data_IF_705900585835
#
_entry.id   IF_705900585835
#
_cell.length_a   1.000
_cell.length_b   1.000
_cell.length_c   1.000
_cell.angle_alpha   90.00
_cell.angle_beta   90.00
_cell.angle_gamma   90.00
#
_symmetry.space_group_name_H-M   'P 1'
#
loop_
_entity.id
_entity.type
_entity.pdbx_description
1 polymer ?
#
# COMPACT_ATOMS: atom_id res chain seq x y z
N UNK A 1 10.68 -24.99 7.75
CA UNK A 1 10.09 -23.92 6.95
C UNK A 1 11.21 -22.45 7.84
N UNK A 2 10.36 -22.02 8.92
CA UNK A 2 10.97 -20.80 9.42
C UNK A 2 12.04 -20.38 9.62
N UNK A 3 13.06 -21.86 9.92
CA UNK A 3 14.47 -21.23 9.63
C UNK A 3 15.42 -21.17 8.15
N UNK A 4 14.40 -21.34 7.57
CA UNK A 4 15.15 -21.31 6.05
C UNK A 4 14.74 -19.73 5.92
N UNK A 5 13.53 -19.13 6.30
CA UNK A 5 13.10 -18.06 6.23
C UNK A 5 13.79 -16.79 6.51
N UNK A 6 14.44 -17.25 7.63
CA UNK A 6 15.25 -16.46 8.73
C UNK A 6 16.83 -16.60 8.29
N UNK A 7 17.43 -17.12 7.70
CA UNK A 7 18.80 -17.70 7.28
C UNK A 7 18.57 -16.62 5.61
N UNK A 8 17.51 -16.74 4.70
CA UNK A 8 17.40 -16.33 3.71
C UNK A 8 17.31 -14.61 3.89
N UNK A 9 17.09 -14.49 5.08
CA UNK A 9 16.38 -13.07 5.60
C UNK A 9 14.56 -13.05 5.12
N UNK A 10 14.15 -13.70 3.81
CA UNK A 10 12.94 -13.55 3.57
C UNK A 10 12.00 -13.28 4.60
N UNK A 11 12.15 -13.71 5.73
CA UNK A 11 10.94 -13.59 7.00
C UNK A 11 10.98 -12.07 6.83
N UNK A 12 11.93 -10.95 6.59
CA UNK A 12 10.77 -9.92 6.35
C UNK A 12 10.61 -8.93 5.56
N UNK A 13 10.22 -10.45 4.64
CA UNK A 13 8.62 -10.36 3.76
C UNK A 13 7.22 -9.85 4.52
N UNK A 14 7.15 -10.48 5.69
CA UNK A 14 6.31 -10.33 6.72
C UNK A 14 6.08 -9.57 7.47
N UNK A 15 4.65 -8.73 7.60
CA UNK A 15 4.61 -7.87 8.15
C UNK A 15 3.22 -8.31 9.19
N UNK A 16 3.26 -7.86 10.23
CA UNK A 16 2.16 -8.33 11.25
C UNK A 16 1.00 -7.13 11.34
N UNK A 17 0.30 -7.74 11.91
CA UNK A 17 -1.21 -6.17 11.89
C UNK A 17 -1.57 -6.71 13.37
N UNK A 18 -1.55 -5.64 14.28
CA UNK A 18 -1.86 -4.56 14.17
C UNK A 18 -0.72 -3.23 14.26
N UNK A 19 0.89 -4.00 14.48
CA UNK A 19 2.23 -2.64 14.25
C UNK A 19 2.94 -2.87 13.19
N UNK A 20 2.92 -3.57 12.07
CA UNK A 20 3.12 -3.63 10.91
C UNK A 20 5.04 -3.69 10.78
N UNK A 21 5.16 -4.55 11.99
CA UNK A 21 6.36 -4.72 12.18
C UNK A 21 6.96 -6.63 11.60
N UNK A 22 7.75 -6.70 11.22
CA UNK A 22 8.04 -7.57 11.06
C UNK A 22 7.93 -8.98 12.28
N UNK A 23 7.51 -10.13 11.95
CA UNK A 23 6.76 -10.77 13.08
C UNK A 23 8.12 -11.41 13.88
N UNK A 24 7.77 -12.05 15.56
CA UNK A 24 8.78 -12.43 16.21
C UNK A 24 9.18 -13.63 16.39
N UNK A 25 10.35 -14.05 15.52
CA UNK A 25 10.82 -15.61 15.21
C UNK A 25 9.96 -16.48 16.44
N UNK A 26 8.89 -17.52 16.15
CA UNK A 26 8.44 -18.14 17.11
C UNK A 26 6.77 -17.60 17.21
N UNK A 27 6.42 -16.58 16.98
CA UNK A 27 5.02 -16.11 17.25
C UNK A 27 4.19 -16.91 15.93
N UNK A 28 3.35 -16.87 16.09
CA UNK A 28 2.35 -17.67 15.17
C UNK A 28 0.88 -17.00 14.82
N UNK A 29 0.60 -16.25 14.04
CA UNK A 29 -0.42 -15.82 13.34
C UNK A 29 -2.06 -16.02 13.18
N UNK A 30 -2.78 -15.63 13.42
CA UNK A 30 -4.45 -16.28 13.31
C UNK A 30 -4.74 -16.58 12.31
N UNK A 31 -4.03 -15.50 11.12
CA UNK A 31 -3.81 -15.93 9.57
C UNK A 31 -3.24 -15.47 9.18
N UNK A 32 -2.51 -15.59 7.61
CA UNK A 32 -1.95 -15.04 6.55
C UNK A 32 -2.69 -14.62 5.66
N UNK A 33 -2.22 -13.22 4.80
CA UNK A 33 -2.76 -12.49 4.09
C UNK A 33 -1.82 -12.60 2.78
N UNK A 34 -2.33 -12.62 1.66
CA UNK A 34 -1.61 -12.56 0.66
C UNK A 34 -2.21 -11.43 -0.38
N UNK A 35 -1.32 -10.38 -0.22
CA UNK A 35 -2.43 -9.61 -1.13
C UNK A 35 -2.17 -9.73 -2.78
N UNK A 36 -3.17 -10.37 -3.38
CA UNK A 36 -2.85 -10.70 -5.08
C UNK A 36 -4.12 -9.85 -5.81
N UNK A 37 -4.08 -8.23 -5.36
CA UNK A 37 -4.68 -7.22 -5.64
C UNK A 37 -3.98 -6.07 -5.70
N UNK A 38 -3.73 -5.36 -6.42
CA UNK A 38 -3.23 -4.04 -6.23
C UNK A 38 -4.23 -2.53 -6.82
N UNK A 39 -4.48 -2.09 -5.88
CA UNK A 39 -5.54 -0.77 -6.77
C UNK A 39 -4.86 0.44 -6.29
N UNK A 40 -3.73 0.91 -6.17
CA UNK A 40 -2.95 2.07 -5.78
C UNK A 40 -3.19 2.30 -7.55
N UNK A 41 -2.69 3.58 -7.53
CA UNK A 41 -2.64 4.51 -8.82
C UNK A 41 -1.35 3.73 -9.78
N UNK A 42 -1.56 3.21 -11.18
CA UNK A 42 -0.12 3.50 -11.52
C UNK A 42 0.30 1.73 -11.36
N UNK A 43 -0.37 1.50 -10.43
CA UNK A 43 0.16 0.00 -9.95
C UNK A 43 0.05 -1.38 -11.03
N UNK A 44 0.88 -2.51 -11.15
CA UNK A 44 0.93 -3.79 -11.77
C UNK A 44 -0.26 -3.97 -11.85
N UNK A 45 -0.59 -5.42 -12.77
CA UNK A 45 -2.08 -5.99 -12.35
C UNK A 45 -0.81 -7.36 -11.84
N UNK A 46 -1.29 -7.59 -10.64
CA UNK A 46 -0.89 -9.03 -10.07
C UNK A 46 -0.83 -10.51 -11.08
N UNK A 47 -2.31 -10.23 -11.34
CA UNK A 47 -2.69 -11.62 -12.69
C UNK A 47 -2.09 -12.28 -13.11
N UNK A 48 -1.34 -11.20 -14.31
CA UNK A 48 -0.18 -12.00 -15.42
C UNK A 48 1.12 -12.36 -14.68
N UNK A 49 1.65 -11.77 -13.59
CA UNK A 49 2.31 -12.06 -12.63
C UNK A 49 2.52 -13.34 -12.24
N UNK A 50 1.65 -13.63 -11.38
CA UNK A 50 1.33 -14.76 -10.96
C UNK A 50 1.26 -15.86 -11.33
N UNK A 51 0.36 -15.94 -12.53
CA UNK A 51 -0.21 -16.75 -13.77
C UNK A 51 1.28 -17.44 -14.52
N UNK A 52 2.49 -16.40 -14.53
CA UNK A 52 3.73 -16.14 -15.05
C UNK A 52 4.82 -17.24 -14.14
N UNK A 53 4.41 -17.02 -12.75
CA UNK A 53 5.21 -17.95 -11.81
C UNK A 53 4.52 -18.86 -11.18
N UNK A 54 3.58 -19.26 -11.86
CA UNK A 54 2.24 -20.16 -11.02
C UNK A 54 2.86 -21.52 -10.41
N UNK A 55 3.30 -21.97 -10.73
CA UNK A 55 4.27 -22.94 -9.65
C UNK A 55 5.07 -22.64 -8.38
N UNK A 56 5.82 -21.52 -8.69
CA UNK A 56 6.93 -21.04 -7.47
C UNK A 56 5.66 -20.35 -6.43
N UNK A 57 4.11 -19.45 -6.79
CA UNK A 57 3.39 -18.85 -6.32
C UNK A 57 2.84 -19.54 -5.21
N UNK A 58 2.44 -21.25 -5.76
CA UNK A 58 1.54 -22.05 -5.51
C UNK A 58 2.93 -23.25 -3.94
N UNK A 59 3.75 -23.51 -4.28
CA UNK A 59 4.62 -23.79 -3.54
C UNK A 59 4.73 -22.45 -2.41
N UNK A 60 4.95 -21.54 -3.07
CA UNK A 60 5.08 -20.44 -1.74
C UNK A 60 3.94 -20.33 -0.72
N UNK A 61 2.48 -20.56 -1.07
CA UNK A 61 1.21 -20.70 -0.40
C UNK A 61 1.01 -21.99 0.45
N UNK A 62 1.97 -23.23 0.14
CA UNK A 62 1.85 -24.20 0.66
C UNK A 62 2.79 -24.40 1.90
N UNK A 63 4.49 -23.44 1.21
CA UNK A 63 4.62 -22.97 2.76
C UNK A 63 4.20 -21.77 3.79
N UNK A 64 2.78 -20.99 3.78
CA UNK A 64 2.50 -20.59 4.52
C UNK A 64 1.74 -20.92 5.00
N UNK A 65 0.97 -22.30 4.45
CA UNK A 65 0.03 -23.17 5.48
C UNK A 65 0.98 -24.01 6.63
N UNK A 66 2.07 -23.93 6.69
CA UNK A 66 2.68 -24.56 7.69
C UNK A 66 3.41 -23.51 8.85
N UNK A 67 3.12 -21.92 8.56
CA UNK A 67 3.71 -21.11 9.77
C UNK A 67 1.94 -20.27 10.19
N UNK A 68 1.00 -21.38 10.09
CA UNK A 68 -0.32 -21.20 10.98
C UNK A 68 -1.36 -22.18 10.65
N UNK A 69 -1.88 -21.92 12.04
CA UNK A 69 -2.82 -23.58 11.96
C UNK A 69 -4.42 -22.75 11.43
N UNK A 70 -3.91 -21.20 11.02
CA UNK A 70 -5.52 -20.93 10.51
C UNK A 70 -5.45 -20.44 9.25
N UNK A 71 -6.24 -19.86 8.16
CA UNK A 71 -5.89 -19.81 6.96
C UNK A 71 -5.23 -18.80 6.58
N UNK A 72 -5.02 -19.22 5.35
CA UNK A 72 -4.29 -18.74 4.33
C UNK A 72 -5.15 -17.54 3.19
N UNK A 73 -5.55 -16.43 3.58
CA UNK A 73 -6.15 -15.93 2.41
C UNK A 73 -5.21 -15.05 1.60
N UNK A 74 -5.90 -15.42 0.21
CA UNK A 74 -5.07 -14.66 -0.98
C UNK A 74 -6.74 -13.84 -1.13
N UNK A 75 -6.31 -12.73 -1.27
CA UNK A 75 -6.99 -11.66 -1.96
C UNK A 75 -6.87 -11.15 -2.90
N UNK A 76 -7.93 -11.40 -3.77
CA UNK A 76 -7.77 -10.92 -5.66
C UNK A 76 -9.29 -10.24 -5.77
N UNK A 77 -8.99 -9.35 -7.34
CA UNK A 77 -9.60 -9.45 -7.59
C UNK A 77 -10.91 -9.87 -7.95
N UNK A 78 -11.82 -9.30 -8.09
CA UNK A 78 -13.36 -9.75 -8.80
C UNK A 78 -13.09 -10.60 -10.16
N UNK A 79 -14.06 -11.90 -9.86
CA UNK A 79 -13.82 -12.48 -11.34
C UNK A 79 -12.46 -13.52 -11.51
N UNK A 80 -11.85 -13.61 -9.79
CA UNK A 80 -10.77 -14.41 -9.30
C UNK A 80 -10.56 -15.55 -10.73
N UNK A 81 -9.29 -14.86 -11.32
CA UNK A 81 -8.39 -16.15 -12.12
C UNK A 81 -7.38 -16.61 -11.61
N UNK A 82 -7.03 -17.06 -10.98
CA UNK A 82 -5.93 -17.52 -9.90
C UNK A 82 -6.08 -18.62 -9.84
N UNK A 83 -7.74 -19.65 -9.94
CA UNK A 83 -7.89 -20.27 -9.52
C UNK A 83 -8.13 -21.05 -7.93
N UNK A 84 -7.83 -22.03 -7.20
CA UNK A 84 -7.70 -22.59 -6.37
C UNK A 84 -6.30 -23.29 -5.36
N UNK A 85 -6.24 -23.62 -4.59
CA UNK A 85 -4.87 -24.30 -4.03
C UNK A 85 -5.35 -25.60 -3.33
N UNK A 86 -4.61 -27.05 -3.70
CA UNK A 86 -5.04 -28.14 -3.08
C UNK A 86 -5.09 -28.19 -1.62
N UNK A 87 -4.58 -27.12 -1.10
CA UNK A 87 -3.98 -27.49 0.86
C UNK A 87 -5.98 -26.42 0.68
N UNK A 88 -6.67 -27.07 1.64
CA UNK A 88 -8.17 -26.71 2.42
C UNK A 88 -7.94 -25.40 3.48
N UNK A 89 -6.75 -24.83 3.73
CA UNK A 89 -6.49 -23.94 4.51
C UNK A 89 -6.17 -22.60 3.55
N UNK A 90 -5.93 -22.76 2.33
CA UNK A 90 -5.80 -22.06 1.58
C UNK A 90 -6.80 -21.02 0.58
N UNK A 91 -7.87 -19.82 1.08
CA UNK A 91 -8.92 -19.11 0.77
C UNK A 91 -8.76 -18.34 -0.17
N UNK A 92 -9.19 -18.21 -1.37
CA UNK A 92 -9.51 -17.28 -2.61
C UNK A 92 -10.52 -16.20 -2.52
N UNK A 93 -9.88 -15.16 -1.60
CA UNK A 93 -11.28 -13.90 -1.43
C UNK A 93 -11.46 -13.17 -2.61
N UNK A 94 -12.45 -12.47 -2.82
CA UNK A 94 -12.98 -11.65 -3.97
C UNK A 94 -12.83 -10.15 -3.42
N UNK A 95 -12.25 -9.02 -3.98
CA UNK A 95 -12.32 -7.87 -4.04
C UNK A 95 -13.02 -6.92 -5.14
N UNK A 96 -13.74 -5.54 -4.87
CA UNK A 96 -13.69 -5.30 -6.01
C UNK A 96 -14.40 -3.61 -5.57
N UNK A 97 -14.12 -2.45 -6.92
CA UNK A 97 -14.27 -1.15 -6.91
C UNK A 97 -13.14 -0.52 -6.41
N UNK A 98 -13.25 0.77 -6.13
CA UNK A 98 -11.71 1.38 -6.31
C UNK A 98 -10.74 1.35 -5.37
N UNK A 99 -9.56 1.71 -5.25
CA UNK A 99 -8.69 2.16 -4.05
C UNK A 99 -9.81 2.61 -2.73
N UNK A 100 -9.36 2.00 -1.87
CA UNK A 100 -8.82 0.96 -0.84
C UNK A 100 -8.58 -0.74 -1.14
N UNK A 101 -9.49 -1.03 -2.73
CA UNK A 101 -9.70 -2.61 -2.69
C UNK A 101 -8.81 -3.25 -2.62
N UNK A 102 -7.81 -2.74 -2.71
CA UNK A 102 -6.64 -3.52 -2.91
C UNK A 102 -5.31 -3.93 -1.70
N UNK A 103 -5.68 -3.33 -0.47
CA UNK A 103 -5.05 -2.95 1.02
C UNK A 103 -5.24 -4.22 1.92
N UNK A 104 -4.34 -4.27 2.51
CA UNK A 104 -4.53 -5.73 3.41
C UNK A 104 -5.16 -5.15 4.64
N UNK A 105 -5.09 -4.27 5.43
CA UNK A 105 -5.96 -3.74 6.35
C UNK A 105 -7.61 -3.75 5.74
N UNK A 106 -7.84 -3.35 4.49
CA UNK A 106 -9.23 -3.68 4.16
C UNK A 106 -9.62 -5.00 4.12
N UNK A 107 -8.85 -5.80 3.33
CA UNK A 107 -9.08 -7.65 3.64
C UNK A 107 -9.01 -7.90 5.14
N UNK A 108 -8.11 -7.36 5.90
CA UNK A 108 -8.29 -8.47 7.19
C UNK A 108 -9.79 -7.34 8.03
N UNK A 109 -9.82 -6.37 7.60
CA UNK A 109 -11.00 -5.64 8.33
C UNK A 109 -12.32 -7.11 7.79
N UNK A 110 -12.59 -6.93 6.77
CA UNK A 110 -13.76 -7.87 6.51
C UNK A 110 -13.53 -8.98 6.96
N UNK A 111 -12.26 -9.66 6.98
CA UNK A 111 -12.16 -11.62 6.78
C UNK A 111 -11.57 -11.74 8.35
N UNK A 112 -10.96 -11.40 8.50
CA UNK A 112 -9.97 -11.57 10.16
C UNK A 112 -9.34 -10.35 10.88
N UNK A 113 -10.33 -9.50 11.80
CA UNK A 113 -10.42 -8.46 12.18
C UNK A 113 -9.22 -8.71 13.64
N UNK A 114 -8.24 -7.80 13.81
CA UNK A 114 -7.38 -7.73 14.46
C UNK A 114 -7.63 -6.80 15.90
N UNK A 115 -7.09 -7.02 17.02
CA UNK A 115 -6.96 -6.42 18.37
C UNK A 115 -5.57 -6.82 18.75
N UNK A 116 -5.49 -6.56 19.84
CA UNK A 116 -4.16 -6.75 20.91
C UNK A 116 -3.89 -8.07 21.20
N UNK A 117 -5.21 -9.19 20.90
CA UNK A 117 -4.84 -10.38 21.42
C UNK A 117 -4.41 -11.28 20.35
N UNK A 118 -4.86 -10.54 18.75
CA UNK A 118 -5.66 -11.37 17.78
C UNK A 118 -4.34 -10.87 16.99
N UNK A 119 -3.70 -11.23 16.43
CA UNK A 119 -2.10 -10.88 15.58
C UNK A 119 -2.16 -11.96 13.96
N UNK A 120 -2.69 -11.06 12.89
CA UNK A 120 -2.26 -11.72 11.56
C UNK A 120 -1.17 -11.41 11.07
N UNK A 121 -0.69 -12.26 9.83
CA UNK A 121 0.18 -11.74 8.96
C UNK A 121 -0.14 -11.29 7.63
N UNK A 122 0.71 -10.68 6.58
CA UNK A 122 0.30 -10.31 5.58
C UNK A 122 1.34 -10.04 5.05
N UNK A 123 1.92 -10.11 3.47
CA UNK A 123 2.80 -10.21 2.14
C UNK A 123 1.94 -9.87 1.43
N UNK A 124 2.86 -9.57 0.32
CA UNK A 124 2.08 -9.33 -1.31
C UNK A 124 2.50 -10.61 -1.55
N UNK A 125 1.57 -10.48 -3.17
CA UNK A 125 1.78 -11.94 -4.13
C UNK A 125 3.24 -11.98 -4.31
N UNK A 126 4.40 -11.40 -4.38
CA UNK A 126 5.92 -11.62 -5.28
C UNK A 126 6.69 -11.43 -4.00
N UNK A 127 6.38 -11.72 -2.84
CA UNK A 127 6.44 -12.11 -1.93
C UNK A 127 6.47 -13.83 -1.62
N UNK A 128 5.30 -14.16 -2.01
CA UNK A 128 5.05 -15.36 -2.03
C UNK A 128 5.85 -16.12 -2.89
N UNK A 129 5.67 -15.37 -3.91
CA UNK A 129 6.38 -16.43 -5.61
C UNK A 129 7.93 -16.25 -5.01
N UNK A 130 8.57 -15.40 -4.37
CA UNK A 130 10.15 -15.40 -3.80
C UNK A 130 10.32 -16.59 -2.50
N UNK A 131 9.30 -16.43 -1.84
CA UNK A 131 9.78 -17.89 -0.60
C UNK A 131 9.75 -19.12 -1.40
N UNK A 132 8.13 -19.42 -2.55
CA UNK A 132 8.06 -20.69 -3.38
C UNK A 132 9.55 -20.85 -4.12
N UNK A 133 9.81 -19.66 -4.47
CA UNK A 133 11.38 -20.33 -5.60
C UNK A 133 12.42 -20.80 -4.81
N UNK A 134 12.80 -19.79 -3.20
CA UNK A 134 13.62 -20.02 -2.41
C UNK A 134 13.08 -22.17 -1.66
N UNK A 135 11.97 -22.39 -1.92
CA UNK A 135 11.74 -23.36 -1.18
C UNK A 135 12.06 -24.72 -1.97
N UNK A 136 12.05 -24.35 -3.84
CA UNK A 136 12.08 -25.44 -4.65
C UNK A 136 12.96 -25.42 -5.37
N UNK A 137 14.05 -23.94 -5.51
CA UNK A 137 15.36 -24.37 -6.03
C UNK A 137 16.57 -23.96 -4.61
N UNK A 138 16.17 -23.84 -3.67
CA UNK A 138 17.26 -23.39 -2.19
C UNK A 138 17.67 -21.96 -2.00
N UNK A 139 18.02 -21.11 -3.48
CA UNK A 139 18.36 -20.16 -3.28
C UNK A 139 17.67 -18.97 -3.09
N UNK A 140 18.23 -17.74 -2.95
CA UNK A 140 17.52 -16.96 -2.86
C UNK A 140 16.88 -16.11 -3.72
N UNK A 141 15.83 -16.12 -4.19
CA UNK A 141 14.82 -15.22 -5.40
C UNK A 141 14.59 -13.84 -4.76
N UNK A 142 15.73 -12.77 -5.40
CA UNK A 142 15.21 -11.42 -5.09
C UNK A 142 14.92 -10.62 -6.66
N UNK A 143 14.47 -11.15 -7.70
CA UNK A 143 13.83 -10.58 -8.37
C UNK A 143 12.88 -9.91 -8.54
N UNK A 144 12.29 -9.10 -9.02
CA UNK A 144 10.82 -8.20 -9.15
C UNK A 144 10.32 -7.85 -10.27
N UNK A 145 9.03 -7.68 -10.27
CA UNK A 145 8.62 -7.46 -11.46
C UNK A 145 7.77 -5.96 -11.27
N UNK A 146 8.21 -4.67 -11.34
CA UNK A 146 7.57 -3.27 -10.92
C UNK A 146 6.75 -2.36 -11.92
N UNK A 147 6.16 -1.79 -11.55
CA UNK A 147 5.41 -1.18 -12.67
C UNK A 147 6.41 0.18 -12.16
N UNK A 148 6.67 0.99 -13.37
CA UNK A 148 7.48 2.07 -13.79
C UNK A 148 5.87 3.06 -14.11
N UNK A 149 5.62 4.33 -13.87
CA UNK A 149 4.97 5.58 -14.31
C UNK A 149 4.85 6.44 -13.83
N UNK A 150 3.69 7.11 -13.93
CA UNK A 150 3.66 8.79 -13.96
C UNK A 150 3.81 9.66 -15.10
N UNK A 151 3.50 10.62 -15.10
CA UNK A 151 3.23 11.49 -16.26
C UNK A 151 4.59 12.19 -16.48
N UNK A 152 5.44 11.55 -16.06
CA UNK A 152 7.13 12.63 -16.17
C UNK A 152 8.07 11.19 -16.64
N UNK A 153 7.45 9.60 -17.19
CA UNK A 153 7.81 8.70 -17.38
C UNK A 153 7.65 8.78 -18.70
N UNK A 154 8.93 8.23 -19.81
CA UNK A 154 8.76 8.35 -21.12
C UNK A 154 8.11 7.56 -21.73
N UNK A 155 8.57 5.91 -21.32
CA UNK A 155 7.82 4.70 -21.70
C UNK A 155 7.48 3.65 -20.71
N UNK A 156 5.73 4.48 -19.98
CA UNK A 156 5.08 3.63 -18.88
C UNK A 156 5.03 2.19 -19.48
N UNK A 157 5.64 1.13 -18.36
CA UNK A 157 5.56 -0.12 -18.38
C UNK A 157 6.26 -1.05 -17.30
N UNK A 158 6.24 -2.29 -17.36
CA UNK A 158 6.48 -3.24 -16.18
C UNK A 158 7.56 -3.54 -16.60
N UNK A 159 8.88 -3.17 -15.49
CA UNK A 159 10.34 -3.90 -15.63
C UNK A 159 10.07 -4.56 -14.79
N UNK A 160 11.62 -5.54 -15.24
CA UNK A 160 12.10 -6.66 -14.35
C UNK A 160 13.51 -6.11 -13.60
N UNK A 161 13.73 -6.18 -12.32
CA UNK A 161 14.65 -5.45 -11.50
C UNK A 161 14.84 -6.58 -10.08
N UNK A 162 15.44 -5.73 -8.93
CA UNK A 162 15.25 -6.61 -8.08
C UNK A 162 15.01 -5.45 -6.87
N UNK A 163 14.97 -6.55 -5.21
CA UNK A 163 14.75 -5.85 -4.63
C UNK A 163 15.55 -5.01 -3.80
N UNK A 164 15.75 -3.45 -3.83
CA UNK A 164 16.13 -2.80 -3.48
C UNK A 164 17.70 -2.29 -4.36
N UNK A 165 16.73 -2.32 -5.46
CA UNK A 165 17.44 -1.76 -6.71
C UNK A 165 17.67 -0.56 -6.95
N UNK A 166 18.64 0.45 -7.27
CA UNK A 166 19.13 2.21 -7.22
C UNK A 166 17.94 2.32 -8.27
N UNK A 167 17.23 3.36 -7.56
CA UNK A 167 16.33 4.02 -8.80
C UNK A 167 17.01 4.80 -9.23
N UNK A 168 18.16 5.45 -8.84
CA UNK A 168 19.11 6.61 -9.77
C UNK A 168 19.56 6.41 -11.25
N UNK A 169 19.99 4.90 -10.97
CA UNK A 169 20.17 3.35 -12.14
C UNK A 169 18.92 3.16 -13.27
N UNK A 170 18.42 2.83 -12.14
CA UNK A 170 17.18 2.10 -12.65
C UNK A 170 16.20 3.25 -13.83
N UNK A 171 16.18 4.21 -13.54
CA UNK A 171 15.63 5.38 -14.28
C UNK A 171 16.62 6.58 -15.08
N UNK A 172 17.39 5.95 -15.16
CA UNK A 172 18.59 6.55 -16.31
C UNK A 172 17.93 6.80 -17.70
N UNK A 173 17.54 7.75 -18.09
CA UNK A 173 17.22 7.98 -19.66
C UNK A 173 15.71 7.68 -19.54
N UNK A 174 14.85 7.19 -18.72
CA UNK A 174 13.57 7.05 -18.46
C UNK A 174 12.82 8.26 -18.49
N UNK A 175 12.81 8.94 -17.83
CA UNK A 175 12.36 10.19 -17.38
C UNK A 175 12.36 11.41 -18.56
N UNK A 176 11.19 12.42 -18.86
CA UNK A 176 10.97 13.63 -19.13
C UNK A 176 12.02 14.35 -18.61
N UNK A 177 12.07 15.61 -19.22
CA UNK A 177 13.21 16.94 -18.71
C UNK A 177 12.51 17.59 -17.59
N UNK A 178 13.03 18.25 -16.56
CA UNK A 178 12.33 18.54 -15.65
C UNK A 178 13.18 18.53 -14.41
N UNK A 179 12.24 18.76 -13.49
CA UNK A 179 12.41 18.52 -11.84
C UNK A 179 11.64 17.46 -11.69
N UNK A 180 11.79 16.41 -11.27
CA UNK A 180 10.94 15.25 -11.20
C UNK A 180 10.96 14.60 -9.89
N UNK A 181 9.89 14.41 -9.17
CA UNK A 181 9.68 13.95 -7.93
C UNK A 181 9.67 12.07 -8.18
N UNK A 182 10.77 11.43 -7.67
CA UNK A 182 10.79 10.02 -8.01
C UNK A 182 9.79 9.40 -6.80
N UNK A 183 9.06 8.32 -6.86
CA UNK A 183 8.53 7.85 -5.13
C UNK A 183 8.89 6.23 -5.50
N UNK A 184 9.43 5.79 -4.64
CA UNK A 184 9.46 3.98 -4.43
C UNK A 184 7.81 4.16 -3.71
N UNK A 185 7.18 3.23 -4.18
CA UNK A 185 5.71 3.14 -4.11
C UNK A 185 4.84 3.95 -4.92
N UNK A 186 3.56 4.18 -4.36
CA UNK A 186 2.62 4.52 -5.00
C UNK A 186 2.73 6.68 -4.69
N UNK A 187 2.20 6.91 -5.54
CA UNK A 187 1.35 8.05 -5.17
C UNK A 187 0.79 8.68 -4.12
N UNK A 188 0.35 7.24 -3.60
CA UNK A 188 -0.95 7.73 -2.36
C UNK A 188 -0.14 7.19 -0.47
N UNK A 189 0.71 6.34 -1.41
CA UNK A 189 1.97 5.86 0.09
C UNK A 189 2.90 5.00 -0.81
N UNK A 190 4.29 6.26 -0.38
CA UNK A 190 5.71 5.88 -1.38
C UNK A 190 6.64 6.98 -0.31
N UNK A 191 7.91 6.27 -0.62
CA UNK A 191 9.15 7.24 -0.61
C UNK A 191 9.50 8.06 -1.17
N UNK A 192 9.86 9.45 -0.77
CA UNK A 192 10.56 10.30 -1.97
C UNK A 192 12.13 9.66 -1.66
N UNK A 193 12.42 9.39 -3.31
CA UNK A 193 14.02 8.70 -3.51
C UNK A 193 14.78 9.71 -4.21
N UNK A 194 15.31 9.47 -2.79
CA UNK A 194 16.32 11.07 -3.01
C UNK A 194 18.09 10.44 -2.19
N UNK A 195 19.13 10.37 -2.72
CA UNK A 195 20.24 10.40 -1.50
C UNK A 195 20.40 8.80 -1.40
N UNK A 196 20.87 9.15 -0.05
CA UNK A 196 20.77 7.80 0.74
C UNK A 196 19.32 6.69 0.65
N UNK A 197 18.08 7.17 -0.13
CA UNK A 197 16.83 6.96 -0.06
C UNK A 197 16.48 6.66 -1.38
N UNK A 198 17.76 6.27 -2.45
CA UNK A 198 17.49 6.50 -3.80
C UNK A 198 17.21 4.94 -4.36
N UNK A 199 16.51 3.93 -3.65
CA UNK A 199 16.50 2.41 -3.42
C UNK A 199 14.75 2.48 -3.87
N UNK A 200 14.61 1.34 -4.35
CA UNK A 200 13.25 0.27 -4.38
C UNK A 200 12.93 -0.24 -2.97
N UNK A 201 12.23 0.33 -2.06
CA UNK A 201 11.67 -0.11 -0.46
C UNK A 201 11.35 -1.29 -0.38
N UNK A 202 11.74 -2.17 0.51
CA UNK A 202 11.09 -3.26 0.66
C UNK A 202 10.07 -4.37 0.13
N UNK A 203 9.15 -3.24 0.02
CA UNK A 203 7.13 -3.68 0.14
C UNK A 203 6.77 -3.01 -1.43
N UNK A 204 7.79 -2.50 -1.50
CA UNK A 204 7.45 -1.18 -3.12
C UNK A 204 7.03 -2.29 -4.04
N UNK A 205 5.79 -2.61 -4.81
CA UNK A 205 6.27 -2.99 -6.32
C UNK A 205 5.97 -2.07 -7.53
N UNK A 206 6.00 -0.66 -7.49
CA UNK A 206 5.92 0.18 -8.56
C UNK A 206 6.95 0.93 -7.77
N UNK A 207 7.00 2.13 -8.99
CA UNK A 207 7.78 3.46 -9.05
C UNK A 207 7.02 4.37 -9.67
N UNK A 208 6.77 5.24 -8.76
CA UNK A 208 5.91 6.51 -9.61
C UNK A 208 6.63 7.88 -9.66
N UNK A 209 6.56 8.63 -10.57
CA UNK A 209 7.14 9.72 -10.98
C UNK A 209 6.26 11.00 -11.57
N UNK A 210 6.25 11.90 -10.88
CA UNK A 210 5.88 12.95 -10.84
C UNK A 210 6.41 14.59 -11.15
N UNK A 211 5.79 15.52 -11.95
CA UNK A 211 6.66 16.70 -11.88
C UNK A 211 6.88 16.91 -10.21
N UNK A 212 7.56 17.72 -9.79
CA UNK A 212 8.04 18.82 -8.99
C UNK A 212 7.79 19.64 -9.19
N UNK A 213 6.50 20.45 -7.99
CA UNK A 213 5.53 21.38 -8.27
C UNK A 213 6.62 22.42 -7.46
N UNK A 214 7.17 23.25 -8.32
CA UNK A 214 7.73 24.90 -7.81
C UNK A 214 7.10 25.85 -8.26
N UNK A 215 5.81 25.65 -9.42
CA UNK A 215 5.20 26.74 -9.75
C UNK A 215 3.79 27.54 -8.82
N UNK A 216 4.60 28.61 -8.39
CA UNK A 216 3.14 29.69 -8.15
C UNK A 216 1.99 29.60 -9.20
N UNK A 217 0.91 29.44 -9.03
CA UNK A 217 -0.39 29.53 -9.72
C UNK A 217 -0.74 31.03 -9.29
N UNK A 218 -0.77 31.64 -10.66
CA UNK A 218 -1.71 32.72 -10.79
C UNK A 218 -2.91 32.95 -10.87
N UNK A 219 -3.58 33.65 -9.61
CA UNK A 219 -4.53 33.47 -8.73
C UNK A 219 -5.03 32.35 -8.38
N UNK A 220 -3.97 31.12 -7.83
CA UNK A 220 -4.20 30.24 -6.97
C UNK A 220 -5.82 29.16 -7.21
N UNK A 221 -6.48 28.76 -5.79
CA UNK A 221 -7.60 28.10 -5.75
C UNK A 221 -8.52 28.53 -6.49
N UNK A 222 -8.80 30.02 -6.49
CA UNK A 222 -9.67 30.40 -6.72
C UNK A 222 -9.99 30.30 -8.55
N UNK A 223 -9.29 30.34 -9.33
CA UNK A 223 -9.34 30.03 -10.76
C UNK A 223 -10.16 28.49 -10.82
N UNK A 224 -11.03 28.26 -11.00
CA UNK A 224 -11.55 27.26 -11.95
C UNK A 224 -11.04 26.57 -13.05
N UNK A 225 -9.93 25.70 -12.66
CA UNK A 225 -9.06 25.32 -14.34
C UNK A 225 -10.03 24.00 -14.61
N UNK A 226 -10.11 23.55 -15.66
CA UNK A 226 -10.45 22.32 -16.38
C UNK A 226 -9.18 21.30 -16.25
N UNK A 227 -7.67 21.59 -15.84
CA UNK A 227 -7.36 20.33 -15.35
C UNK A 227 -6.95 20.26 -13.66
N UNK A 228 -7.79 20.97 -12.94
CA UNK A 228 -8.00 20.26 -11.51
C UNK A 228 -9.13 19.80 -11.23
N UNK A 229 -8.03 18.56 -10.39
CA UNK A 229 -9.28 18.05 -10.11
C UNK A 229 -9.46 18.38 -8.48
N UNK A 230 -10.98 17.64 -8.18
CA UNK A 230 -11.87 18.44 -6.76
C UNK A 230 -13.08 17.23 -6.33
N UNK A 231 -12.45 17.12 -5.53
CA UNK A 231 -13.81 15.94 -4.69
C UNK A 231 -14.72 16.44 -4.19
N UNK A 232 -15.06 17.79 -3.69
CA UNK A 232 -15.84 18.86 -3.54
C UNK A 232 -16.67 19.29 -4.70
N UNK A 233 -16.29 18.80 -5.72
CA UNK A 233 -17.02 19.62 -6.85
C UNK A 233 -16.94 20.94 -7.56
N UNK A 234 -15.57 21.67 -6.89
CA UNK A 234 -15.70 23.31 -6.98
C UNK A 234 -14.80 23.27 -8.31
N UNK A 235 -14.09 22.41 -9.35
CA UNK A 235 -13.32 22.92 -10.27
C UNK A 235 -14.12 21.74 -11.59
N UNK A 236 -13.80 23.03 -12.98
CA UNK A 236 -14.43 22.36 -13.93
C UNK A 236 -14.08 21.06 -14.54
N UNK A 237 -12.57 20.32 -13.98
CA UNK A 237 -12.41 18.84 -14.43
C UNK A 237 -13.17 18.24 -13.83
N UNK A 238 -14.47 18.29 -12.23
CA UNK A 238 -15.04 17.33 -11.95
C UNK A 238 -15.90 16.70 -13.01
N UNK A 239 -16.33 17.74 -13.95
CA UNK A 239 -17.43 17.17 -14.99
C UNK A 239 -16.83 16.19 -15.81
N UNK A 240 -15.75 15.89 -16.27
CA UNK A 240 -15.14 15.03 -17.22
C UNK A 240 -14.67 13.57 -16.47
N UNK A 241 -15.77 12.91 -16.22
CA UNK A 241 -15.75 11.69 -15.49
C UNK A 241 -14.77 10.67 -15.94
N UNK A 242 -13.54 10.84 -17.22
CA UNK A 242 -12.82 9.59 -17.53
C UNK A 242 -11.80 10.55 -17.52
N UNK A 243 -11.79 12.13 -16.89
CA UNK A 243 -10.39 12.83 -17.85
C UNK A 243 -9.08 12.31 -16.51
N UNK A 244 -7.69 12.05 -16.94
CA UNK A 244 -6.68 11.68 -16.37
C UNK A 244 -6.28 13.15 -16.48
N UNK A 245 -5.47 13.46 -14.90
CA UNK A 245 -5.23 14.46 -14.40
C UNK A 245 -3.58 14.36 -14.15
N UNK A 246 -2.40 14.90 -14.92
CA UNK A 246 -1.19 15.15 -14.29
C UNK A 246 -0.59 15.52 -13.46
N UNK A 247 -0.59 15.01 -12.18
CA UNK A 247 -0.40 15.79 -10.51
C UNK A 247 1.12 15.82 -10.54
N UNK A 248 1.24 16.85 -9.81
CA UNK A 248 2.46 17.49 -9.19
C UNK A 248 2.56 17.17 -7.38
N UNK A 249 3.64 17.19 -7.19
CA UNK A 249 3.90 17.23 -5.85
C UNK A 249 3.28 18.83 -5.31
N UNK A 250 2.23 19.62 -5.90
CA UNK A 250 1.76 20.95 -5.12
C UNK A 250 0.61 20.23 -4.32
N UNK A 251 0.56 21.13 -3.40
CA UNK A 251 -0.41 20.79 -2.38
C UNK A 251 -1.70 21.61 -2.76
N UNK A 252 -1.51 22.52 -3.32
CA UNK A 252 -3.13 23.57 -3.72
C UNK A 252 -3.76 23.98 -3.18
N UNK A 253 -2.91 24.84 -1.67
CA UNK A 253 -3.27 24.76 -0.75
C UNK A 253 -2.53 24.91 0.63
N UNK A 254 -2.83 25.82 1.84
CA UNK A 254 -2.08 25.42 2.85
C UNK A 254 -2.58 24.93 4.00
N UNK A 255 -1.63 25.14 5.18
CA UNK A 255 -2.28 24.10 6.57
C UNK A 255 -3.02 25.08 7.22
N UNK A 256 -4.19 24.39 7.51
CA UNK A 256 -5.14 24.86 8.59
C UNK A 256 -5.75 23.76 9.16
N UNK A 257 -7.09 24.34 10.50
CA UNK A 257 -7.29 23.64 11.60
C UNK A 257 -8.65 22.53 10.91
N UNK A 258 -8.47 20.85 10.95
CA UNK A 258 -9.22 20.14 10.29
C UNK A 258 -10.88 20.60 10.42
N UNK A 259 -11.47 20.49 9.41
CA UNK A 259 -12.68 20.73 9.28
C UNK A 259 -13.28 19.23 8.64
N UNK A 260 -14.13 19.20 9.19
CA UNK A 260 -15.37 17.87 9.44
C UNK A 260 -16.36 18.36 8.23
N UNK A 261 -16.12 18.37 7.34
CA UNK A 261 -17.07 18.26 6.16
C UNK A 261 -17.79 17.25 5.53
N UNK A 262 -17.29 15.86 5.88
CA UNK A 262 -17.80 14.84 5.31
C UNK A 262 -16.80 14.12 3.69
N UNK A 263 -15.40 14.49 4.05
CA UNK A 263 -14.63 14.03 2.86
C UNK A 263 -14.12 12.69 3.26
N UNK A 264 -13.87 12.44 4.56
CA UNK A 264 -13.37 10.99 5.01
C UNK A 264 -14.02 10.19 4.61
N UNK A 265 -14.97 10.32 5.16
CA UNK A 265 -16.07 9.06 5.05
C UNK A 265 -16.70 8.55 3.63
N UNK A 266 -16.38 10.06 2.72
CA UNK A 266 -16.38 8.90 1.26
C UNK A 266 -15.27 8.58 0.75
N UNK A 267 -14.42 8.35 1.49
CA UNK A 267 -13.09 7.26 1.23
C UNK A 267 -12.41 5.92 2.08
N UNK A 268 -13.22 6.54 2.97
CA UNK A 268 -13.18 5.40 4.32
C UNK A 268 -14.15 3.99 3.96
N UNK A 269 -13.85 2.72 3.23
CA UNK A 269 -14.26 1.87 3.18
C UNK A 269 -14.70 0.83 4.17
N UNK A 270 -14.31 1.16 5.35
CA UNK A 270 -14.47 0.11 6.81
C UNK A 270 -15.34 0.79 7.42
N UNK A 271 -16.15 0.24 8.41
CA UNK A 271 -16.81 0.43 9.19
C UNK A 271 -16.01 0.98 10.73
N UNK A 272 -15.80 2.09 10.48
CA UNK A 272 -14.99 3.15 11.28
C UNK A 272 -15.39 4.52 10.96
N UNK A 273 -15.38 5.36 12.12
CA UNK A 273 -16.31 6.57 12.06
C UNK A 273 -14.92 7.63 12.14
N UNK A 274 -14.26 7.79 10.70
CA UNK A 274 -13.02 8.76 10.43
C UNK A 274 -12.98 9.94 10.83
N UNK A 275 -13.36 10.65 10.91
CA UNK A 275 -13.77 12.09 11.36
C UNK A 275 -13.31 11.96 12.95
N UNK A 276 -13.45 11.21 13.50
CA UNK A 276 -13.62 11.00 15.04
C UNK A 276 -12.16 10.39 15.40
N UNK A 277 -12.31 9.03 14.36
CA UNK A 277 -10.15 9.03 14.65
C UNK A 277 -9.32 9.67 14.43
N UNK A 278 -9.62 10.61 13.34
CA UNK A 278 -8.74 11.43 12.77
C UNK A 278 -8.25 12.36 13.21
N UNK A 279 -9.49 13.11 14.25
CA UNK A 279 -9.41 14.32 15.46
C UNK A 279 -8.75 13.59 16.52
N UNK A 280 -8.81 12.07 16.93
CA UNK A 280 -8.10 11.46 18.11
C UNK A 280 -6.43 11.06 18.15
N UNK A 281 -6.16 10.89 16.73
CA UNK A 281 -5.17 10.72 15.97
C UNK A 281 -4.37 12.27 16.23
N UNK A 282 -4.84 13.11 16.02
CA UNK A 282 -4.48 14.94 15.81
C UNK A 282 -4.34 15.27 17.64
N UNK A 283 -5.30 14.28 18.31
CA UNK A 283 -5.43 14.74 19.49
C UNK A 283 -3.95 14.12 20.18
N UNK A 284 -3.75 13.02 19.68
CA UNK A 284 -2.79 11.80 21.02
C UNK A 284 -3.66 10.98 21.74
N UNK A 285 -4.38 11.00 21.92
CA UNK A 285 -5.97 10.15 22.78
C UNK A 285 -5.72 8.84 21.74
N UNK A 286 -4.49 7.70 22.64
CA UNK A 286 -4.37 6.44 22.24
C UNK A 286 -5.53 5.79 22.86
N UNK A 287 -6.47 6.16 24.06
CA UNK A 287 -7.60 5.41 24.38
C UNK A 287 -8.90 5.47 23.41
N UNK A 288 -8.96 6.23 22.82
CA UNK A 288 -10.19 6.96 22.22
C UNK A 288 -9.83 5.97 20.51
N UNK A 289 -8.64 6.42 19.74
CA UNK A 289 -8.20 5.86 18.92
C UNK A 289 -8.33 4.26 18.68
N UNK A 290 -7.77 3.73 19.91
CA UNK A 290 -8.18 2.09 19.90
C UNK A 290 -9.25 1.91 19.81
N UNK A 291 -10.43 1.91 20.67
CA UNK A 291 -12.11 2.21 20.28
C UNK A 291 -12.60 2.60 18.91
N UNK A 292 -12.21 3.26 18.53
CA UNK A 292 -12.18 3.19 16.77
C UNK A 292 -11.89 2.64 15.81
N UNK A 293 -11.27 1.75 16.39
CA UNK A 293 -9.99 1.01 15.33
C UNK A 293 -8.99 1.16 14.55
N UNK A 294 -8.03 2.07 15.68
CA UNK A 294 -6.90 2.45 14.30
C UNK A 294 -5.80 1.16 14.60
N UNK A 295 -6.57 -0.29 15.54
CA UNK A 295 -5.49 -1.31 15.22
C UNK A 295 -5.46 -2.26 13.90
N UNK A 296 -6.75 -1.60 13.31
CA UNK A 296 -6.75 -2.42 11.75
C UNK A 296 -6.15 -1.97 11.03
N UNK A 297 -5.83 -1.00 11.25
CA UNK A 297 -5.12 0.37 9.88
C UNK A 297 -3.13 0.43 10.05
N UNK A 298 -3.09 0.88 8.82
CA UNK A 298 -1.85 1.35 9.25
C UNK A 298 -1.66 2.38 8.24
N UNK A 299 -0.84 3.41 8.17
CA UNK A 299 -0.38 4.29 7.23
C UNK A 299 -0.91 4.37 5.58
N UNK A 300 -0.52 3.39 5.02
CA UNK A 300 -1.71 3.18 3.93
C UNK A 300 -2.92 3.50 3.83
N UNK A 301 -3.65 2.72 5.12
CA UNK A 301 -5.03 2.81 5.07
C UNK A 301 -5.55 3.94 5.18
N UNK A 302 -4.76 5.13 5.40
CA UNK A 302 -5.44 6.81 6.10
C UNK A 302 -4.60 7.30 4.74
N UNK A 303 -3.39 6.92 3.51
CA UNK A 303 -3.83 7.58 2.66
C UNK A 303 -4.25 8.59 1.98
N UNK A 304 -5.69 7.59 1.53
CA UNK A 304 -6.15 8.36 0.80
C UNK A 304 -7.33 9.74 1.84
N UNK A 305 -7.53 9.42 2.70
CA UNK A 305 -7.92 10.14 3.91
C UNK A 305 -7.01 11.64 4.05
N UNK A 306 -5.94 11.38 3.77
CA UNK A 306 -4.73 12.76 3.39
C UNK A 306 -4.86 12.94 2.28
N UNK A 307 -4.96 12.47 1.53
CA UNK A 307 -5.26 12.92 0.21
C UNK A 307 -6.96 13.79 -0.13
N UNK A 308 -7.65 13.71 0.47
CA UNK A 308 -8.53 14.41 0.58
C UNK A 308 -9.10 15.83 1.65
N UNK A 309 -7.82 15.44 2.48
CA UNK A 309 -7.85 16.36 3.48
C UNK A 309 -7.90 17.91 3.10
N UNK A 310 -8.72 18.75 3.43
CA UNK A 310 -8.53 20.17 2.99
C UNK A 310 -7.29 20.98 4.05
N UNK A 311 -7.24 20.28 5.24
CA UNK A 311 -6.22 20.97 6.29
C UNK A 311 -4.77 20.71 6.25
N UNK A 312 -4.42 19.96 5.11
CA UNK A 312 -3.58 19.14 4.11
C UNK A 312 -2.45 18.27 5.69
N UNK A 313 -3.43 17.47 6.90
CA UNK A 313 -2.91 17.00 7.49
C UNK A 313 -1.84 15.62 7.16
N UNK A 314 -0.91 15.23 7.50
CA UNK A 314 -0.47 13.84 7.09
C UNK A 314 -0.74 12.72 7.76
N UNK A 315 -1.95 11.67 7.76
CA UNK A 315 -2.89 11.50 8.51
C UNK A 315 -1.61 10.13 9.06
N UNK A 316 -0.71 9.97 8.13
CA UNK A 316 -0.47 8.32 8.55
C UNK A 316 0.62 8.09 9.33
N UNK A 317 1.79 9.46 8.83
CA UNK A 317 2.64 9.31 10.22
C UNK A 317 2.12 9.71 11.71
N UNK A 318 1.26 9.94 11.97
CA UNK A 318 0.35 10.56 12.94
C UNK A 318 -0.36 9.05 13.78
N UNK A 319 -0.78 8.19 12.72
CA UNK A 319 -1.16 7.10 13.06
C UNK A 319 -0.03 6.12 13.72
N UNK A 320 1.08 6.15 13.08
CA UNK A 320 2.13 5.53 13.63
C UNK A 320 2.81 6.01 14.73
N UNK A 321 2.29 7.10 14.69
CA UNK A 321 2.81 7.94 16.50
C UNK A 321 2.04 6.99 17.66
N UNK A 322 0.95 7.43 17.30
CA UNK A 322 -0.31 6.55 18.23
C UNK A 322 -0.01 5.01 18.00
N UNK A 323 0.02 4.52 17.11
CA UNK A 323 0.75 2.88 17.22
C UNK A 323 1.57 2.45 18.22
N UNK A 324 2.61 3.39 18.05
CA UNK A 324 4.10 3.44 18.78
C UNK A 324 3.94 3.27 20.37
N UNK A 325 2.77 4.19 20.51
CA UNK A 325 2.60 5.01 22.17
C UNK A 325 1.73 3.51 22.51
N UNK A 326 0.65 3.05 21.74
CA UNK A 326 0.25 1.90 22.40
C UNK A 326 0.76 1.07 22.09
N UNK A 327 1.55 0.49 21.64
CA UNK A 327 2.69 -0.88 21.93
C UNK A 327 3.22 -0.19 23.53
N UNK A 328 3.67 0.66 23.50
CA UNK A 328 5.13 1.05 24.36
C UNK A 328 4.17 1.29 25.50
N UNK A 329 3.06 1.24 26.06
CA UNK A 329 2.37 1.32 27.12
C UNK A 329 1.27 -0.09 27.13
N UNK A 330 1.49 -0.91 26.54
CA UNK A 330 0.57 -2.16 26.46
C UNK A 330 1.18 -3.08 26.77
#
# INVERSE_FOLDING_TARGET
MQQQLLTSGQWTAFRTRPFSKTPAPGSVPAAIFVTAIDTNPLAADPQPIILARREAFDAGLTVLTSLTDGKVHVCQASGGKLGGHPSGQVTFNQFAGPHPAGLAGTHIHFLEPVSLKKQVWYLNYQDVIAIGRLFLDGELYSERVIALGGPQVKEPRLIESCCGASLDELLAGELLEGENRVISGSVLSGTHAQGPYAFLGRYHLQVSVVKEGREKELFGWVMPGKDKFSITRTTLGHFLKHKLFSFSTDTNGGERAMVPIGNYERVMPLDILPTHLLRDLLAGDTDSAQALGCLELDEEDLALCTYVCPAKYEYGPLLRDVLTRIEQEG
#
